data_IF_496472815010
#
_entry.id   IF_496472815010
#
_cell.length_a   1.000
_cell.length_b   1.000
_cell.length_c   1.000
_cell.angle_alpha   90.00
_cell.angle_beta   90.00
_cell.angle_gamma   90.00
#
_symmetry.space_group_name_H-M   'P 1'
#
loop_
_entity.id
_entity.type
_entity.pdbx_description
1 polymer ?
#
# COMPACT_ATOMS: atom_id res chain seq x y z
N UNK A 1 -75.44 22.32 29.00
CA UNK A 1 -74.82 21.60 28.52
C UNK A 1 -73.27 21.54 29.59
N UNK A 2 -73.45 20.31 30.41
CA UNK A 2 -71.96 19.93 31.30
C UNK A 2 -71.82 18.76 31.03
N UNK A 3 -70.77 18.72 29.96
CA UNK A 3 -70.53 17.42 29.68
C UNK A 3 -68.94 16.97 30.96
N UNK A 4 -70.03 15.33 30.97
CA UNK A 4 -69.32 14.76 32.02
C UNK A 4 -67.95 14.70 32.13
N UNK A 5 -67.18 15.34 32.70
CA UNK A 5 -65.37 15.11 32.69
C UNK A 5 -65.11 13.49 33.46
N UNK A 6 -64.89 12.60 32.64
CA UNK A 6 -64.60 11.24 33.11
C UNK A 6 -63.34 11.51 33.34
N UNK A 7 -62.52 11.45 34.62
CA UNK A 7 -61.35 11.70 35.40
C UNK A 7 -60.78 10.62 35.11
N UNK A 8 -61.52 9.24 34.94
CA UNK A 8 -60.55 8.09 34.61
C UNK A 8 -59.98 7.41 33.30
N UNK A 9 -60.46 8.58 31.96
CA UNK A 9 -60.04 8.76 31.05
C UNK A 9 -58.64 9.26 30.57
N UNK A 10 -58.91 10.65 31.71
CA UNK A 10 -57.92 11.90 31.52
C UNK A 10 -57.02 11.36 32.13
N UNK A 11 -56.82 10.83 33.25
CA UNK A 11 -55.58 10.15 33.76
C UNK A 11 -55.11 9.09 33.25
N UNK A 12 -55.65 8.09 32.63
CA UNK A 12 -55.42 7.02 31.28
C UNK A 12 -54.17 7.38 30.58
N UNK A 13 -55.13 8.69 29.96
CA UNK A 13 -54.57 9.71 28.88
C UNK A 13 -53.38 10.24 29.24
N UNK A 14 -53.17 11.07 30.89
CA UNK A 14 -51.94 11.38 30.82
C UNK A 14 -50.87 10.17 31.16
N UNK A 15 -50.95 8.94 31.64
CA UNK A 15 -50.05 7.90 31.66
C UNK A 15 -49.84 7.85 30.61
N UNK A 16 -50.26 7.61 29.48
CA UNK A 16 -50.31 6.97 27.90
C UNK A 16 -49.24 7.90 27.13
N UNK A 17 -49.68 9.29 27.54
CA UNK A 17 -48.83 10.54 27.13
C UNK A 17 -47.23 10.54 27.55
N UNK A 18 -47.08 10.48 29.00
CA UNK A 18 -46.12 10.29 29.49
C UNK A 18 -44.89 9.16 29.26
N UNK A 19 -45.88 7.73 29.49
CA UNK A 19 -45.09 6.71 28.73
C UNK A 19 -44.74 6.99 27.39
N UNK A 20 -45.15 7.52 26.40
CA UNK A 20 -44.94 7.69 25.15
C UNK A 20 -44.01 8.57 25.07
N UNK A 21 -43.93 9.80 25.82
CA UNK A 21 -43.12 10.72 25.21
C UNK A 21 -41.26 10.09 26.07
N UNK A 22 -41.91 9.45 27.29
CA UNK A 22 -40.36 8.38 28.15
C UNK A 22 -39.79 7.46 26.64
N UNK A 23 -40.46 6.83 25.96
CA UNK A 23 -40.40 5.84 25.26
C UNK A 23 -39.70 6.30 24.13
N UNK A 24 -40.38 7.51 23.14
CA UNK A 24 -39.44 8.32 22.19
C UNK A 24 -38.42 8.56 22.53
N UNK A 25 -38.22 9.34 23.40
CA UNK A 25 -36.62 9.80 23.58
C UNK A 25 -36.11 9.36 24.11
N UNK A 26 -36.38 7.49 25.11
CA UNK A 26 -35.07 5.94 24.99
C UNK A 26 -34.53 5.98 23.57
N UNK A 27 -35.61 5.52 22.81
CA UNK A 27 -35.76 4.92 21.76
C UNK A 27 -35.32 5.95 20.81
N UNK A 28 -35.15 7.63 20.22
CA UNK A 28 -34.09 8.53 19.55
C UNK A 28 -32.96 8.33 20.66
N UNK A 29 -32.63 8.07 21.86
CA UNK A 29 -31.19 8.22 22.34
C UNK A 29 -30.57 6.76 21.67
N UNK A 30 -31.02 5.80 21.73
CA UNK A 30 -30.52 4.44 21.34
C UNK A 30 -30.19 4.36 19.90
N UNK A 31 -30.92 5.19 18.80
CA UNK A 31 -30.96 5.46 17.65
C UNK A 31 -29.60 6.34 17.91
N UNK A 32 -29.42 7.28 17.83
CA UNK A 32 -27.89 7.92 18.14
C UNK A 32 -26.84 7.44 18.83
N UNK A 33 -27.13 6.11 19.56
CA UNK A 33 -25.81 5.88 19.97
C UNK A 33 -25.32 4.88 18.66
N UNK A 34 -26.73 3.88 18.75
CA UNK A 34 -26.22 2.89 17.58
C UNK A 34 -25.53 3.44 16.37
N UNK A 35 -26.24 4.31 15.40
CA UNK A 35 -25.35 5.57 14.53
C UNK A 35 -24.16 5.85 14.22
N UNK A 36 -24.06 6.20 15.87
CA UNK A 36 -22.83 6.41 16.67
C UNK A 36 -21.58 5.50 16.51
N UNK A 37 -22.03 4.29 17.32
CA UNK A 37 -21.32 3.07 16.89
C UNK A 37 -20.98 2.32 15.63
N UNK A 38 -21.51 2.70 14.88
CA UNK A 38 -21.61 2.55 13.13
C UNK A 38 -20.92 3.37 12.83
N UNK A 39 -20.65 4.50 12.75
CA UNK A 39 -19.57 5.27 12.27
C UNK A 39 -18.41 5.00 12.53
N UNK A 40 -18.23 4.72 13.92
CA UNK A 40 -16.65 4.29 14.44
C UNK A 40 -16.21 2.97 13.81
N UNK A 41 -17.05 1.83 13.80
CA UNK A 41 -17.29 0.45 13.05
C UNK A 41 -16.67 0.64 12.26
N UNK A 42 -17.49 1.34 11.01
CA UNK A 42 -16.97 1.78 9.88
C UNK A 42 -15.97 2.58 9.65
N UNK A 43 -15.15 3.21 10.45
CA UNK A 43 -13.78 3.68 10.41
C UNK A 43 -14.22 4.45 9.82
N UNK A 44 -15.06 5.40 9.58
CA UNK A 44 -15.58 7.15 9.25
C UNK A 44 -15.02 8.07 8.87
N UNK A 45 -14.08 8.25 10.60
CA UNK A 45 -13.47 9.03 10.81
C UNK A 45 -12.26 9.04 11.30
N UNK A 46 -11.87 8.04 10.22
CA UNK A 46 -10.16 7.84 9.74
C UNK A 46 -9.46 7.78 11.16
N UNK A 47 -9.73 7.36 12.72
CA UNK A 47 -9.45 6.51 13.88
C UNK A 47 -8.41 5.96 14.04
N UNK A 48 -8.81 4.77 12.98
CA UNK A 48 -6.93 3.78 13.01
C UNK A 48 -6.55 3.95 11.56
N UNK A 49 -6.29 5.67 10.85
CA UNK A 49 -5.75 5.39 9.76
C UNK A 49 -4.03 6.04 10.90
N UNK A 50 -3.63 5.03 10.34
CA UNK A 50 -1.82 4.82 10.78
C UNK A 50 -1.28 5.69 10.05
N UNK A 51 -1.41 6.78 10.36
CA UNK A 51 -0.41 8.10 9.95
C UNK A 51 0.94 7.57 9.75
N UNK A 52 1.30 6.99 8.35
CA UNK A 52 2.75 6.67 8.26
C UNK A 52 3.75 8.15 9.13
N UNK A 53 4.60 7.20 9.85
CA UNK A 53 5.53 8.35 10.12
C UNK A 53 6.31 8.70 9.05
N UNK A 54 5.95 10.48 8.79
CA UNK A 54 6.59 11.19 7.95
C UNK A 54 8.27 10.51 8.19
N UNK A 55 8.82 10.29 9.09
CA UNK A 55 10.11 10.01 9.68
C UNK A 55 11.08 9.14 9.40
N UNK A 56 10.07 7.82 8.43
CA UNK A 56 11.00 6.56 7.84
C UNK A 56 10.73 6.59 6.81
N UNK A 57 11.24 7.15 5.77
CA UNK A 57 11.41 7.01 4.46
C UNK A 57 11.91 6.06 3.90
N UNK A 58 10.82 5.08 3.34
CA UNK A 58 11.40 3.76 2.64
C UNK A 58 11.83 2.44 3.47
N UNK A 59 10.86 2.68 4.92
CA UNK A 59 11.14 2.07 5.80
C UNK A 59 12.32 1.64 6.58
N UNK A 60 12.91 2.98 6.99
CA UNK A 60 14.42 3.39 7.50
C UNK A 60 15.98 2.33 6.48
N UNK A 61 15.45 2.09 5.36
CA UNK A 61 16.63 1.74 4.32
C UNK A 61 17.14 2.72 3.43
N UNK A 62 18.35 2.86 3.38
CA UNK A 62 18.85 3.52 2.82
C UNK A 62 18.42 3.50 1.47
N UNK A 63 17.82 4.54 0.54
CA UNK A 63 17.17 4.48 -0.95
C UNK A 63 18.37 4.90 -1.95
N UNK A 64 18.66 4.46 -3.38
CA UNK A 64 19.51 5.61 -4.14
C UNK A 64 18.41 6.65 -4.21
N UNK A 65 19.35 7.77 -4.98
CA UNK A 65 18.41 8.86 -5.80
C UNK A 65 18.35 8.38 -7.43
N UNK A 66 17.38 8.70 -7.80
CA UNK A 66 17.07 8.32 -9.28
C UNK A 66 18.01 9.29 -9.70
N UNK A 67 18.45 8.32 -11.09
CA UNK A 67 19.66 8.70 -12.02
C UNK A 67 18.57 9.69 -13.02
N UNK A 68 19.62 10.81 -12.95
CA UNK A 68 18.99 11.94 -14.43
C UNK A 68 20.13 11.07 -15.65
N UNK A 69 18.89 10.98 -16.83
CA UNK A 69 19.13 10.96 -18.29
C UNK A 69 20.26 12.30 -18.97
N UNK A 70 20.74 11.68 -19.55
CA UNK A 70 21.64 13.02 -20.01
C UNK A 70 21.01 13.82 -21.25
N UNK A 71 19.32 13.89 -21.31
CA UNK A 71 18.84 14.96 -21.97
C UNK A 71 18.13 15.75 -21.48
N UNK A 72 17.91 15.30 -19.99
CA UNK A 72 16.62 15.71 -19.24
C UNK A 72 17.03 16.63 -17.72
N UNK A 73 16.40 17.64 -17.33
CA UNK A 73 16.64 17.86 -15.78
C UNK A 73 16.36 17.06 -14.72
N UNK A 74 15.40 16.17 -14.67
CA UNK A 74 14.76 14.96 -13.90
C UNK A 74 14.88 13.79 -14.89
N UNK A 75 15.11 13.07 -13.30
CA UNK A 75 14.96 11.34 -13.69
C UNK A 75 13.74 10.65 -13.92
N UNK A 76 13.14 10.34 -15.37
CA UNK A 76 11.81 9.26 -15.70
C UNK A 76 11.74 8.02 -15.03
N UNK A 77 10.61 7.96 -15.37
CA UNK A 77 10.15 6.49 -14.90
C UNK A 77 10.56 6.24 -16.27
N UNK A 78 10.97 4.76 -16.30
CA UNK A 78 11.38 3.80 -17.88
C UNK A 78 10.53 2.95 -18.14
N UNK A 79 10.58 3.09 -19.69
CA UNK A 79 8.81 1.89 -20.46
C UNK A 79 9.56 0.64 -19.70
N UNK A 80 8.05 -0.24 -18.97
CA UNK A 80 8.07 -1.27 -18.50
C UNK A 80 8.79 -2.09 -19.34
N UNK A 81 8.51 -2.64 -20.75
CA UNK A 81 8.88 -3.29 -21.23
C UNK A 81 10.55 -3.35 -21.18
N UNK A 82 11.31 -2.33 -21.03
CA UNK A 82 12.79 -2.04 -20.55
C UNK A 82 13.26 -2.68 -20.02
N UNK A 83 12.36 -2.99 -18.82
CA UNK A 83 12.45 -3.30 -17.12
C UNK A 83 12.28 -5.15 -16.97
N UNK A 84 13.57 -5.52 -16.85
CA UNK A 84 13.97 -7.03 -16.55
C UNK A 84 13.52 -7.59 -14.98
N UNK A 85 12.57 -7.86 -14.82
CA UNK A 85 11.97 -8.48 -13.46
C UNK A 85 12.04 -10.19 -12.76
N UNK A 86 13.12 -10.40 -11.93
CA UNK A 86 12.45 -11.33 -10.99
C UNK A 86 11.58 -11.36 -10.18
N UNK A 87 10.48 -12.38 -9.71
CA UNK A 87 9.58 -12.65 -8.79
C UNK A 87 9.99 -13.78 -8.07
N UNK A 88 10.55 -13.10 -6.76
CA UNK A 88 10.87 -14.40 -5.61
C UNK A 88 9.12 -14.38 -4.17
N UNK A 89 8.79 -15.55 -4.06
CA UNK A 89 8.00 -15.80 -3.20
C UNK A 89 9.01 -15.98 -1.76
N UNK A 90 8.42 -14.46 -1.13
CA UNK A 90 9.55 -14.55 0.43
C UNK A 90 8.03 -14.82 1.71
N UNK A 91 7.53 -15.90 1.00
CA UNK A 91 6.21 -16.04 1.95
C UNK A 91 5.70 -17.54 2.04
N UNK A 92 4.97 -17.92 3.07
CA UNK A 92 4.77 -19.14 2.95
C UNK A 92 3.19 -19.55 1.82
N UNK A 93 2.33 -18.94 0.86
CA UNK A 93 1.62 -18.38 -0.18
C UNK A 93 2.05 -19.39 -0.84
N UNK A 94 1.79 -20.27 -1.25
CA UNK A 94 1.96 -21.22 -2.72
C UNK A 94 1.58 -20.19 -4.04
N UNK A 95 1.88 -19.94 -5.12
CA UNK A 95 1.54 -19.52 -6.34
C UNK A 95 1.64 -17.78 -6.23
N UNK A 96 2.13 -17.09 -4.94
CA UNK A 96 1.32 -15.67 -5.17
C UNK A 96 3.14 -15.05 -5.86
N UNK A 97 4.31 -16.05 -5.68
CA UNK A 97 5.21 -15.07 -6.71
C UNK A 97 4.41 -15.01 -8.24
N UNK A 98 4.47 -16.40 -8.57
CA UNK A 98 3.46 -16.48 -10.32
C UNK A 98 2.53 -15.42 -10.17
N UNK A 99 1.30 -15.43 -9.68
CA UNK A 99 0.05 -14.44 -9.93
C UNK A 99 0.64 -13.07 -9.83
N UNK A 100 1.33 -12.41 -9.22
CA UNK A 100 2.02 -11.03 -9.11
C UNK A 100 2.68 -11.08 -10.19
N UNK A 101 3.81 -12.10 -10.58
CA UNK A 101 4.42 -12.07 -11.58
C UNK A 101 3.66 -11.93 -13.44
N UNK A 102 2.99 -12.38 -13.32
CA UNK A 102 2.17 -12.46 -14.26
C UNK A 102 1.16 -11.12 -14.38
N UNK A 103 1.02 -10.67 -13.42
CA UNK A 103 0.26 -9.42 -13.24
C UNK A 103 0.93 -7.93 -13.67
N UNK A 104 2.60 -8.62 -13.32
CA UNK A 104 3.55 -7.69 -13.71
C UNK A 104 4.07 -7.66 -14.96
N UNK A 105 4.38 -8.96 -15.70
CA UNK A 105 3.69 -8.95 -16.71
C UNK A 105 2.75 -8.39 -18.14
N UNK A 106 1.64 -8.88 -17.33
CA UNK A 106 0.33 -7.88 -18.16
C UNK A 106 0.62 -6.51 -17.64
N UNK A 107 1.43 -5.70 -17.45
CA UNK A 107 1.55 -4.08 -17.27
C UNK A 107 2.68 -4.54 -18.52
N UNK A 108 3.36 -4.96 -18.83
CA UNK A 108 4.60 -4.70 -19.76
C UNK A 108 6.00 -4.95 -19.50
N UNK A 109 5.94 -5.29 -18.07
CA UNK A 109 7.26 -5.79 -17.29
C UNK A 109 7.44 -6.74 -18.23
N UNK A 110 9.03 -7.15 -18.43
CA UNK A 110 9.96 -8.60 -19.12
C UNK A 110 10.04 -9.37 -17.66
N UNK A 111 9.16 -10.43 -17.27
CA UNK A 111 9.08 -11.20 -16.79
C UNK A 111 10.06 -12.11 -16.81
N UNK A 112 11.45 -11.96 -16.09
CA UNK A 112 12.53 -13.17 -16.75
C UNK A 112 12.62 -14.72 -16.48
N UNK A 113 12.26 -14.60 -15.01
CA UNK A 113 11.62 -15.70 -13.72
C UNK A 113 10.74 -15.58 -12.28
N UNK A 114 10.16 -16.57 -12.15
CA UNK A 114 8.93 -16.74 -10.96
C UNK A 114 10.22 -18.01 -10.40
N UNK A 115 10.29 -17.66 -8.86
CA UNK A 115 10.60 -19.00 -8.14
C UNK A 115 10.44 -18.61 -6.50
N UNK A 116 10.52 -19.28 -5.71
CA UNK A 116 11.08 -18.72 -3.97
C UNK A 116 12.20 -18.25 -3.89
N UNK A 117 11.63 -17.05 -2.54
CA UNK A 117 13.28 -16.63 -1.91
C UNK A 117 14.23 -18.04 -1.58
N UNK A 118 14.91 -17.53 -0.76
CA UNK A 118 15.76 -18.29 0.24
C UNK A 118 14.99 -18.50 1.42
N UNK A 119 14.71 -17.57 2.05
CA UNK A 119 13.98 -17.31 3.23
C UNK A 119 12.28 -17.19 2.67
N UNK A 120 11.44 -17.76 3.66
CA UNK A 120 9.90 -17.95 3.60
C UNK A 120 9.01 -16.93 4.86
N UNK A 121 10.18 -16.04 5.36
CA UNK A 121 9.57 -14.86 6.42
C UNK A 121 9.75 -13.35 6.20
N UNK A 122 9.72 -13.16 4.82
CA UNK A 122 10.00 -11.73 4.55
C UNK A 122 8.64 -10.90 5.25
N UNK A 123 8.31 -10.12 5.55
CA UNK A 123 7.64 -9.50 6.25
C UNK A 123 6.92 -8.61 5.51
N UNK A 124 7.66 -7.89 4.66
CA UNK A 124 7.43 -6.31 3.67
C UNK A 124 8.36 -7.13 2.40
N UNK A 125 7.73 -6.64 1.52
CA UNK A 125 8.20 -7.20 -0.13
C UNK A 125 9.45 -5.95 -0.37
N UNK A 126 10.64 -6.67 -0.72
CA UNK A 126 11.44 -6.06 -0.93
C UNK A 126 12.20 -6.20 -2.32
N UNK A 127 12.58 -4.71 -2.74
CA UNK A 127 13.09 -4.53 -4.52
C UNK A 127 14.82 -4.62 -4.45
N UNK A 128 14.90 -5.58 -4.50
CA UNK A 128 16.40 -5.73 -5.08
C UNK A 128 17.09 -5.12 -6.19
N UNK A 129 17.67 -4.33 -6.72
CA UNK A 129 18.51 -3.88 -7.43
C UNK A 129 19.98 -3.35 -7.56
N UNK A 130 20.77 -3.62 -8.76
CA UNK A 130 21.55 -2.82 -8.52
C UNK A 130 22.21 -0.97 -9.25
N UNK A 131 23.05 -0.16 -9.28
CA UNK A 131 23.63 0.53 -9.41
C UNK A 131 23.35 1.38 -10.57
N UNK A 132 22.87 0.26 -11.38
CA UNK A 132 22.56 0.42 -13.14
C UNK A 132 21.36 -0.22 -13.31
N UNK A 133 20.52 0.01 -12.20
CA UNK A 133 18.67 -0.35 -12.17
C UNK A 133 17.94 0.47 -11.65
N UNK A 134 18.18 1.58 -10.81
CA UNK A 134 17.95 2.60 -10.18
C UNK A 134 16.05 3.12 -10.67
N UNK A 135 16.58 3.48 -11.75
CA UNK A 135 15.34 4.09 -12.44
C UNK A 135 14.17 2.94 -12.86
N UNK A 136 14.83 1.95 -13.17
CA UNK A 136 14.39 0.38 -13.69
C UNK A 136 13.27 0.05 -12.18
N UNK A 137 14.24 -0.17 -10.89
CA UNK A 137 13.70 -0.45 -9.32
C UNK A 137 12.57 0.53 -9.14
N UNK A 138 12.46 2.13 -9.67
CA UNK A 138 11.70 3.47 -9.38
C UNK A 138 10.20 2.60 -10.05
N UNK A 139 10.43 2.14 -11.03
CA UNK A 139 9.45 1.97 -12.06
C UNK A 139 8.45 0.65 -11.48
N UNK A 140 9.45 -0.18 -11.05
CA UNK A 140 8.45 -1.13 -10.48
C UNK A 140 7.83 -0.77 -8.78
N UNK A 141 8.68 -0.22 -8.33
CA UNK A 141 8.06 0.28 -6.99
C UNK A 141 6.86 1.29 -7.03
N UNK A 142 6.89 1.93 -8.06
CA UNK A 142 5.27 2.32 -8.43
C UNK A 142 4.71 1.76 -8.48
N UNK A 143 4.77 0.62 -8.85
CA UNK A 143 3.05 -0.66 -8.75
C UNK A 143 3.05 -1.26 -7.48
N UNK A 144 3.62 -0.70 -6.35
CA UNK A 144 3.27 -1.30 -5.01
C UNK A 144 3.29 -0.22 -4.13
N UNK A 145 2.20 -0.42 -3.35
CA UNK A 145 2.35 0.59 -2.17
C UNK A 145 3.18 0.02 -0.56
N UNK A 146 3.65 -0.63 -0.67
CA UNK A 146 4.51 -0.83 0.64
C UNK A 146 5.97 -1.41 0.80
N UNK A 147 6.51 -1.54 -0.74
CA UNK A 147 7.73 -2.17 -0.90
C UNK A 147 9.13 -1.19 -0.52
N UNK A 148 10.04 -1.88 0.08
CA UNK A 148 11.02 -1.59 0.63
C UNK A 148 11.93 -1.57 -1.15
N UNK A 149 12.80 -0.25 -1.13
CA UNK A 149 13.76 -0.63 -2.48
C UNK A 149 14.89 -0.33 -2.04
N UNK A 150 15.85 -1.87 -2.08
CA UNK A 150 17.51 -2.27 -1.72
C UNK A 150 17.98 -2.20 -2.75
N UNK A 151 19.38 -1.39 -2.61
CA UNK A 151 20.16 -1.19 -3.47
C UNK A 151 21.28 -2.71 -2.81
N UNK A 152 21.70 -3.49 -3.84
CA UNK A 152 22.42 -4.44 -3.59
C UNK A 152 23.75 -3.87 -4.76
N UNK A 153 24.91 -4.68 -4.85
CA UNK A 153 25.85 -5.18 -5.10
C UNK A 153 26.00 -5.43 -6.59
N UNK A 154 25.08 -5.74 -6.89
CA UNK A 154 24.87 -6.42 -8.65
C UNK A 154 25.12 -5.00 -9.39
N UNK A 155 25.68 -5.46 -10.91
CA UNK A 155 26.00 -4.86 -11.67
C UNK A 155 25.08 -4.43 -12.78
N UNK A 156 24.19 -5.70 -12.72
CA UNK A 156 23.50 -6.18 -14.13
C UNK A 156 21.94 -5.30 -14.00
N UNK A 157 20.90 -5.62 -15.04
CA UNK A 157 20.10 -4.71 -14.65
C UNK A 157 18.48 -5.02 -13.77
N UNK A 158 18.78 -6.17 -13.82
CA UNK A 158 18.10 -7.60 -13.16
C UNK A 158 17.12 -6.36 -11.57
N UNK A 159 16.00 -6.02 -11.61
CA UNK A 159 15.17 -6.48 -10.59
C UNK A 159 14.34 -7.44 -9.80
N UNK A 160 14.93 -7.82 -8.69
CA UNK A 160 14.44 -8.75 -8.00
C UNK A 160 13.24 -8.06 -7.25
N UNK A 161 11.81 -8.89 -7.45
CA UNK A 161 10.80 -8.40 -6.23
C UNK A 161 10.85 -9.30 -5.20
N UNK A 162 11.33 -9.61 -4.17
CA UNK A 162 11.23 -10.70 -3.39
C UNK A 162 9.55 -9.94 -2.20
N UNK A 163 8.43 -10.68 -2.67
CA UNK A 163 7.27 -10.46 -1.60
C UNK A 163 7.21 -10.94 -0.28
N UNK A 164 6.45 -9.98 0.26
CA UNK A 164 6.54 -10.18 1.36
C UNK A 164 5.21 -10.72 1.64
N UNK A 165 5.11 -10.85 3.29
CA UNK A 165 3.53 -11.37 4.23
C UNK A 165 2.82 -10.07 4.27
N UNK A 166 2.99 -8.58 3.88
CA UNK A 166 2.31 -7.69 4.11
C UNK A 166 1.89 -7.04 2.95
N UNK A 167 2.24 -7.63 1.56
CA UNK A 167 1.69 -7.48 0.48
C UNK A 167 0.84 -8.20 0.11
N UNK A 168 -0.39 -6.91 -0.38
CA UNK A 168 -2.00 -7.26 -0.39
C UNK A 168 -2.31 -7.42 -1.94
N UNK A 169 -1.85 -6.21 -2.50
CA UNK A 169 -2.52 -6.27 -3.97
C UNK A 169 -1.13 -4.95 -4.71
N UNK A 170 -0.80 -5.14 -5.63
CA UNK A 170 -0.25 -3.57 -7.10
C UNK A 170 -1.33 -3.22 -6.91
N UNK A 171 -0.58 -1.60 -7.13
CA UNK A 171 -1.52 -0.47 -7.05
C UNK A 171 -2.29 -0.57 -8.53
N UNK A 172 -3.81 0.44 -8.30
CA UNK A 172 -4.65 0.20 -9.96
C UNK A 172 -3.45 1.22 -11.08
N UNK A 173 -3.51 0.54 -11.86
CA UNK A 173 -2.50 0.81 -13.13
C UNK A 173 -3.37 2.42 -13.62
N UNK A 174 -4.28 3.01 -13.29
CA UNK A 174 -4.79 4.35 -13.43
C UNK A 174 -3.49 5.20 -12.33
N UNK A 175 -2.89 4.27 -11.38
CA UNK A 175 -2.37 5.36 -10.57
C UNK A 175 -0.88 4.76 -10.22
N UNK A 176 -0.57 4.41 -11.33
CA UNK A 176 0.73 3.81 -11.89
C UNK A 176 1.03 5.22 -12.68
N UNK A 177 2.61 5.77 -12.67
CA UNK A 177 3.14 6.51 -13.50
C UNK A 177 3.23 5.76 -14.68
N UNK A 178 2.91 6.83 -16.00
CA UNK A 178 3.42 6.40 -17.50
C UNK A 178 4.87 6.62 -17.33
N UNK A 179 5.54 5.57 -18.49
CA UNK A 179 6.76 5.63 -18.49
C UNK A 179 7.12 7.38 -19.18
N UNK A 180 8.48 8.20 -18.98
CA UNK A 180 9.13 9.35 -19.51
C UNK A 180 8.12 10.27 -18.01
N UNK A 181 7.41 9.88 -17.22
CA UNK A 181 6.56 10.79 -16.56
C UNK A 181 8.01 10.71 -15.32
N UNK A 182 8.25 12.18 -14.53
CA UNK A 182 8.65 12.60 -13.57
C UNK A 182 9.42 11.31 -12.51
N UNK A 183 10.08 10.66 -11.97
CA UNK A 183 10.29 9.90 -10.53
C UNK A 183 10.02 10.92 -9.79
N UNK A 184 9.39 10.66 -8.51
CA UNK A 184 9.45 11.03 -7.33
C UNK A 184 10.18 10.53 -6.09
N UNK A 185 11.10 11.08 -6.09
CA UNK A 185 12.40 10.32 -5.02
C UNK A 185 11.69 9.94 -4.02
N UNK A 186 12.75 8.67 -3.51
CA UNK A 186 12.18 8.50 -1.91
C UNK A 186 12.82 10.11 -1.11
N UNK A 187 12.09 10.68 -0.10
CA UNK A 187 12.44 11.55 0.75
C UNK A 187 14.12 10.77 1.66
N UNK A 188 15.20 11.88 1.31
CA UNK A 188 16.43 11.54 1.84
C UNK A 188 16.92 10.84 1.08
N UNK A 189 16.92 10.65 -0.34
CA UNK A 189 17.90 9.20 -0.77
C UNK A 189 19.07 10.12 -0.76
N UNK A 190 20.08 8.72 -0.69
CA UNK A 190 21.52 8.97 -0.95
C UNK A 190 22.00 8.61 -2.55
N UNK A 191 22.91 9.48 -3.16
CA UNK A 191 23.41 9.62 -4.01
C UNK A 191 24.21 8.05 -3.95
N UNK A 192 23.88 6.71 -5.12
CA UNK A 192 24.52 5.50 -5.41
C UNK A 192 26.14 5.19 -5.38
N UNK A 193 26.82 6.39 -5.55
CA UNK A 193 28.10 6.45 -5.56
C UNK A 193 28.43 6.77 -3.67
N UNK A 194 27.64 7.05 -3.14
CA UNK A 194 27.96 7.44 -1.93
C UNK A 194 27.40 6.62 -0.48
N UNK A 195 26.76 5.66 -1.31
CA UNK A 195 26.37 4.46 -0.53
C UNK A 195 27.14 3.21 0.12
N UNK A 196 27.34 3.61 1.48
CA UNK A 196 28.12 2.27 1.97
C UNK A 196 27.87 1.30 2.32
N UNK A 197 28.09 0.14 2.49
CA UNK A 197 27.68 -1.36 2.90
C UNK A 197 26.52 -1.89 2.76
N UNK A 198 26.45 -1.75 1.17
CA UNK A 198 25.21 -2.84 0.65
C UNK A 198 25.05 -4.19 0.37
N UNK A 199 24.62 -4.41 0.40
CA UNK A 199 24.41 -5.68 0.48
C UNK A 199 24.86 -6.81 -0.58
N UNK A 200 25.00 -8.08 -0.75
CA UNK A 200 25.50 -8.99 -1.68
C UNK A 200 25.03 -8.79 -2.41
N UNK A 201 24.57 -8.82 -3.29
CA UNK A 201 23.21 -9.58 -4.21
C UNK A 201 23.69 -11.32 -4.12
N UNK A 202 22.03 -11.74 -4.43
CA UNK A 202 21.90 -13.10 -4.13
C UNK A 202 22.10 -13.71 -6.12
N UNK A 203 22.28 -15.42 -5.84
CA UNK A 203 22.77 -15.92 -7.39
C UNK A 203 21.91 -15.39 -8.32
N UNK A 204 22.30 -15.10 -9.20
CA UNK A 204 21.00 -14.64 -10.85
C UNK A 204 21.85 -15.20 -11.92
N UNK A 205 21.10 -15.03 -12.27
CA UNK A 205 21.41 -14.98 -13.97
C UNK A 205 21.07 -13.65 -14.41
N UNK A 206 22.73 -13.42 -15.09
CA UNK A 206 23.16 -11.66 -15.54
C UNK A 206 21.94 -10.83 -16.41
N UNK A 207 20.84 -9.69 -16.25
CA UNK A 207 20.80 -9.49 -17.68
C UNK A 207 21.24 -8.03 -17.69
N UNK A 208 21.42 -8.05 -19.20
CA UNK A 208 22.19 -6.58 -19.65
C UNK A 208 21.29 -5.13 -19.73
#
# INVERSE_FOLDING_TARGET
MTQEYDERIARKAFMYQRKRSVLTTVGVGLGVTFIFALLVQFHAFGINSVRAPKDNPNYGVPAPCAIIGKEGAKAPYVDNRAVAIRVLNGTKFRGLARAVGEALNARGFNLTEVNNNKSSNIKRTIIYFGKNAINEAYTVNANFTDAIMRMDDRKDKLVDIVLGSTFNNLRPKVDVPAAGATIHEVQGCIRADLMKNIPKADQHKEVK
#
